data_IF_188469777899
#
_entry.id   IF_188469777899
#
_cell.length_a   1.000
_cell.length_b   1.000
_cell.length_c   1.000
_cell.angle_alpha   90.00
_cell.angle_beta   90.00
_cell.angle_gamma   90.00
#
_symmetry.space_group_name_H-M   'P 1'
#
loop_
_entity.id
_entity.type
_entity.pdbx_description
1 polymer ?
#
# COMPACT_ATOMS: atom_id res chain seq x y z
N UNK A 1 -3.10 32.02 -8.42
CA UNK A 1 -2.50 32.25 -7.73
C UNK A 1 -2.50 31.35 -6.39
N UNK A 2 -1.11 30.41 -6.21
CA UNK A 2 -1.19 29.22 -5.23
C UNK A 2 -1.80 29.37 -3.75
N UNK A 3 -2.75 28.77 -3.59
CA UNK A 3 -3.51 29.22 -2.29
C UNK A 3 -2.88 28.76 -0.69
N UNK A 4 -1.59 27.87 -0.79
CA UNK A 4 -1.50 27.12 -0.19
C UNK A 4 -0.20 28.15 1.12
N UNK A 5 0.70 28.70 -0.12
CA UNK A 5 1.70 29.30 0.50
C UNK A 5 0.97 30.93 1.40
N UNK A 6 0.18 31.40 1.27
CA UNK A 6 -0.46 32.49 1.81
C UNK A 6 -1.70 32.34 2.65
N UNK A 7 -1.58 30.59 2.48
CA UNK A 7 -3.07 29.96 3.95
C UNK A 7 -1.82 30.15 4.93
N UNK A 8 -0.37 29.49 4.84
CA UNK A 8 0.30 29.37 5.94
C UNK A 8 0.80 29.95 6.38
N UNK A 9 1.23 31.65 5.81
CA UNK A 9 1.81 32.97 6.46
C UNK A 9 0.52 33.23 7.31
N UNK A 10 -0.67 33.06 7.47
CA UNK A 10 -1.92 33.85 7.81
C UNK A 10 -2.26 32.48 9.51
N UNK A 11 -1.61 31.74 9.00
CA UNK A 11 -1.82 30.35 9.91
C UNK A 11 -0.57 30.28 11.37
N UNK A 12 1.00 30.47 11.08
CA UNK A 12 1.53 30.65 11.10
C UNK A 12 2.15 32.22 11.78
N UNK A 13 1.97 33.41 11.49
CA UNK A 13 2.71 34.20 11.58
C UNK A 13 1.24 35.41 12.24
N UNK A 14 -0.02 35.37 12.12
CA UNK A 14 -1.35 35.78 12.14
C UNK A 14 -1.65 35.51 12.59
N UNK A 15 -1.85 34.34 13.09
CA UNK A 15 -2.76 32.87 14.02
C UNK A 15 -4.19 33.15 13.92
N UNK A 16 -4.71 33.29 12.64
CA UNK A 16 -5.87 33.65 12.08
C UNK A 16 -6.58 31.71 12.32
N UNK A 17 -7.23 31.93 13.14
CA UNK A 17 -8.37 30.71 13.14
C UNK A 17 -9.36 30.06 12.18
N UNK A 18 -9.86 30.97 11.16
CA UNK A 18 -10.59 30.83 9.91
C UNK A 18 -9.35 30.26 8.87
N UNK A 19 -8.39 30.89 8.80
CA UNK A 19 -6.90 30.80 7.61
C UNK A 19 -6.78 28.91 8.32
N UNK A 20 -6.93 29.13 9.72
CA UNK A 20 -6.33 27.37 10.10
C UNK A 20 -7.47 26.35 9.72
N UNK A 21 -8.84 26.22 9.79
CA UNK A 21 -10.17 25.76 9.46
C UNK A 21 -9.67 25.19 7.75
N UNK A 22 -9.85 26.39 7.11
CA UNK A 22 -9.18 26.37 6.04
C UNK A 22 -8.39 25.62 4.98
N UNK A 23 -6.92 25.65 6.21
CA UNK A 23 -5.70 24.54 5.70
C UNK A 23 -6.01 23.57 6.02
N UNK A 24 -6.53 22.58 7.51
CA UNK A 24 -6.89 21.60 7.22
C UNK A 24 -7.78 21.20 7.14
N UNK A 25 -9.07 21.64 6.26
CA UNK A 25 -9.58 21.63 5.09
C UNK A 25 -9.18 21.21 3.46
N UNK A 26 -8.23 21.55 3.33
CA UNK A 26 -7.47 21.89 2.02
C UNK A 26 -6.53 20.52 2.21
N UNK A 27 -5.70 20.50 3.08
CA UNK A 27 -4.80 19.25 3.47
C UNK A 27 -5.73 17.53 3.49
N UNK A 28 -6.76 17.36 4.10
CA UNK A 28 -7.73 16.46 4.53
C UNK A 28 -7.89 16.20 3.01
N UNK A 29 -8.17 17.41 2.11
CA UNK A 29 -8.75 16.75 0.72
C UNK A 29 -7.32 16.54 -0.30
N UNK A 30 -6.51 17.29 0.29
CA UNK A 30 -5.53 16.35 -0.63
C UNK A 30 -4.81 15.12 -0.57
N UNK A 31 -5.10 14.50 0.61
CA UNK A 31 -4.84 13.38 1.50
C UNK A 31 -5.29 12.65 0.55
N UNK A 32 -7.26 12.65 0.33
CA UNK A 32 -8.02 12.29 0.02
C UNK A 32 -8.09 12.05 -1.75
N UNK A 33 -7.45 12.82 -2.57
CA UNK A 33 -7.56 13.00 -3.61
C UNK A 33 -6.19 12.11 -4.74
N UNK A 34 -5.28 12.51 -3.78
CA UNK A 34 -3.78 11.59 -3.39
C UNK A 34 -4.03 10.19 -3.56
N UNK A 35 -5.04 9.31 -2.23
CA UNK A 35 -5.30 8.18 -2.11
C UNK A 35 -6.05 8.03 -3.07
N UNK A 36 -7.23 8.51 -3.87
CA UNK A 36 -8.05 8.10 -5.10
C UNK A 36 -7.08 7.66 -6.46
N UNK A 37 -6.11 8.74 -6.49
CA UNK A 37 -5.30 8.62 -7.68
C UNK A 37 -4.16 7.44 -7.27
N UNK A 38 -3.56 7.05 -6.11
CA UNK A 38 -2.79 6.59 -6.08
C UNK A 38 -3.50 4.44 -5.68
N UNK A 39 -4.66 4.77 -5.43
CA UNK A 39 -5.77 3.48 -6.05
C UNK A 39 -5.71 3.09 -7.39
N UNK A 40 -6.08 4.32 -8.05
CA UNK A 40 -6.02 3.83 -9.66
C UNK A 40 -4.96 3.11 -10.39
N UNK A 41 -3.88 3.86 -10.12
CA UNK A 41 -2.33 3.22 -10.08
C UNK A 41 -1.75 2.39 -9.74
N UNK A 42 -2.15 1.70 -8.66
CA UNK A 42 -2.20 0.63 -7.79
C UNK A 42 -2.05 -0.69 -8.69
N UNK A 43 -2.88 -0.76 -9.78
CA UNK A 43 -2.99 -2.28 -10.35
C UNK A 43 -1.97 -2.20 -11.24
N UNK A 44 -1.45 -1.25 -11.90
CA UNK A 44 0.23 -0.65 -12.66
C UNK A 44 1.03 -1.09 -12.22
N UNK A 45 1.41 -0.71 -10.98
CA UNK A 45 2.53 -0.39 -10.43
C UNK A 45 2.79 -2.14 -9.72
N UNK A 46 4.22 -2.30 -9.41
CA UNK A 46 4.47 -3.41 -8.28
C UNK A 46 4.95 -2.65 -6.99
N UNK A 47 4.59 -3.77 -5.74
CA UNK A 47 4.49 -2.98 -4.78
C UNK A 47 6.22 -2.71 -3.97
N UNK A 48 6.34 -1.92 -3.72
CA UNK A 48 7.70 -1.58 -3.10
C UNK A 48 7.84 -2.38 -1.81
N UNK A 49 7.07 -2.52 -1.08
CA UNK A 49 6.87 -3.54 0.05
C UNK A 49 5.76 -4.19 0.52
N UNK A 50 5.88 -5.16 1.45
CA UNK A 50 5.06 -6.00 1.50
C UNK A 50 4.22 -5.60 2.53
N UNK A 51 2.57 -5.64 2.65
CA UNK A 51 1.83 -4.75 2.95
C UNK A 51 1.16 -5.82 4.70
N UNK A 52 1.58 -7.40 3.94
CA UNK A 52 0.70 -8.17 5.08
C UNK A 52 1.94 -8.04 6.07
N UNK A 53 1.26 -8.88 7.24
CA UNK A 53 2.07 -9.05 8.48
C UNK A 53 3.11 -10.48 8.19
N UNK A 54 2.11 -11.24 7.32
CA UNK A 54 3.04 -12.59 7.02
C UNK A 54 3.68 -13.02 6.04
N UNK A 55 4.62 -13.41 5.59
CA UNK A 55 5.11 -13.63 3.94
C UNK A 55 3.78 -14.66 2.80
N UNK A 56 3.25 -15.31 3.74
CA UNK A 56 2.38 -15.89 3.24
C UNK A 56 0.46 -14.84 2.77
N UNK A 57 1.10 -13.58 3.17
CA UNK A 57 0.01 -12.64 2.69
C UNK A 57 0.43 -11.92 1.73
N UNK A 58 -0.72 -10.42 0.99
CA UNK A 58 -0.83 -10.02 -0.08
C UNK A 58 -0.03 -9.63 -0.38
N UNK A 59 1.15 -8.96 -0.61
CA UNK A 59 2.10 -7.77 -1.25
C UNK A 59 1.62 -6.49 -1.12
N UNK A 60 0.52 -6.54 -2.10
CA UNK A 60 -0.40 -5.52 -2.66
C UNK A 60 -1.53 -5.08 -1.99
N UNK A 61 -2.50 -6.16 -1.17
CA UNK A 61 -3.44 -5.59 -0.67
C UNK A 61 -3.64 -5.72 1.35
N UNK A 62 -2.68 -6.70 1.46
CA UNK A 62 -2.45 -7.26 2.70
C UNK A 62 -3.42 -8.40 3.15
N UNK A 63 -4.48 -8.75 2.80
CA UNK A 63 -4.98 -9.88 2.17
C UNK A 63 -4.69 -11.17 3.01
N UNK A 64 -4.62 -12.24 4.35
CA UNK A 64 -4.40 -13.40 4.51
C UNK A 64 -5.03 -14.24 3.51
N UNK A 65 -6.35 -14.07 2.66
CA UNK A 65 -7.08 -14.44 1.84
C UNK A 65 -5.82 -15.21 0.88
N UNK A 66 -5.29 -15.90 0.99
CA UNK A 66 -4.24 -16.04 -0.42
C UNK A 66 -4.35 -17.77 -0.71
N UNK A 67 -4.17 -18.40 -1.91
CA UNK A 67 -4.03 -19.68 -2.83
C UNK A 67 -2.81 -20.48 -2.78
N UNK A 68 -2.19 -20.94 -2.43
CA UNK A 68 -1.32 -21.68 -2.98
C UNK A 68 -1.28 -21.95 -4.99
N UNK A 69 -1.05 -21.31 -5.65
CA UNK A 69 -0.94 -22.00 -7.12
C UNK A 69 -0.20 -22.99 -7.76
N UNK A 70 1.29 -23.22 -7.99
CA UNK A 70 1.97 -23.86 -8.02
C UNK A 70 3.30 -23.89 -7.18
N UNK A 71 4.06 -24.90 -7.11
CA UNK A 71 5.67 -24.60 -6.69
C UNK A 71 6.77 -24.58 -8.48
N UNK A 72 7.77 -22.98 -7.87
CA UNK A 72 8.37 -22.95 -9.51
C UNK A 72 9.91 -23.26 -8.37
N UNK A 73 10.99 -23.34 -9.73
CA UNK A 73 12.18 -23.01 -9.04
C UNK A 73 12.75 -22.03 -10.33
N UNK A 74 13.45 -21.25 -9.53
CA UNK A 74 14.18 -19.96 -10.33
C UNK A 74 15.03 -20.40 -11.09
N UNK A 75 15.94 -19.60 -11.68
CA UNK A 75 16.79 -19.66 -12.37
C UNK A 75 17.97 -20.12 -11.51
N UNK A 76 17.70 -19.36 -10.58
CA UNK A 76 18.92 -19.10 -9.55
C UNK A 76 19.14 -20.90 -8.41
N UNK A 77 18.23 -21.48 -8.95
CA UNK A 77 17.88 -22.88 -8.58
C UNK A 77 16.73 -22.89 -7.32
N UNK A 78 16.97 -21.99 -6.44
CA UNK A 78 15.70 -21.60 -5.54
C UNK A 78 14.14 -22.17 -5.49
N UNK A 79 14.11 -23.10 -4.77
CA UNK A 79 12.46 -23.12 -4.73
C UNK A 79 11.57 -22.62 -4.20
N UNK A 80 10.50 -21.59 -4.70
CA UNK A 80 9.54 -20.53 -4.62
C UNK A 80 8.50 -21.45 -4.76
N UNK A 81 7.30 -20.61 -4.03
CA UNK A 81 5.93 -20.99 -4.24
C UNK A 81 4.96 -19.74 -4.49
N UNK A 82 4.53 -19.56 -6.05
CA UNK A 82 3.66 -18.73 -6.65
C UNK A 82 2.19 -19.34 -5.89
N UNK A 83 1.62 -17.65 -5.44
CA UNK A 83 0.43 -17.74 -5.33
C UNK A 83 -0.51 -16.65 -5.15
N UNK A 84 -1.52 -16.89 -5.28
CA UNK A 84 -2.53 -15.86 -6.17
C UNK A 84 -3.57 -15.68 -4.48
N UNK A 85 -3.97 -14.02 -4.66
CA UNK A 85 -4.66 -13.36 -3.77
C UNK A 85 -5.77 -13.42 -4.21
N UNK A 86 -7.12 -13.92 -3.32
CA UNK A 86 -8.50 -13.75 -3.91
C UNK A 86 -8.75 -12.44 -3.72
N UNK A 87 -8.82 -11.59 -2.47
CA UNK A 87 -9.40 -10.48 -3.01
C UNK A 87 -8.76 -9.58 -4.48
N UNK A 88 -7.19 -9.03 -4.28
CA UNK A 88 -6.84 -8.17 -5.43
C UNK A 88 -6.45 -9.19 -6.70
N UNK A 89 -6.59 -10.49 -7.00
CA UNK A 89 -6.41 -11.35 -7.99
C UNK A 89 -5.51 -11.34 -7.97
N UNK A 90 -4.01 -10.71 -7.58
CA UNK A 90 -2.76 -10.45 -8.17
C UNK A 90 -1.84 -11.69 -7.55
N UNK A 91 -0.75 -12.37 -8.08
CA UNK A 91 0.30 -13.05 -8.30
C UNK A 91 1.47 -12.66 -7.80
N UNK A 92 2.01 -13.42 -6.57
CA UNK A 92 3.10 -13.22 -5.68
C UNK A 92 3.92 -14.40 -5.39
N UNK A 93 5.38 -14.22 -5.42
CA UNK A 93 6.18 -15.30 -4.97
C UNK A 93 6.24 -15.12 -3.98
N UNK A 94 6.76 -16.52 -2.61
CA UNK A 94 7.77 -16.26 -1.69
C UNK A 94 8.59 -17.84 -1.57
N UNK A 95 9.57 -17.95 -1.08
CA UNK A 95 10.94 -18.85 -0.46
C UNK A 95 10.18 -19.93 -0.22
N UNK A 96 10.11 -21.47 -0.51
CA UNK A 96 9.04 -22.51 -0.48
C UNK A 96 9.08 -22.51 1.42
N UNK A 97 10.23 -22.44 1.72
CA UNK A 97 10.54 -22.68 3.45
C UNK A 97 9.53 -21.63 4.37
N UNK A 98 9.42 -20.85 3.81
CA UNK A 98 8.93 -19.45 4.22
C UNK A 98 7.04 -19.41 4.07
N UNK A 99 6.69 -20.25 2.79
CA UNK A 99 5.15 -20.45 2.73
C UNK A 99 4.65 -21.66 3.72
N UNK A 100 5.24 -22.78 3.99
CA UNK A 100 4.77 -23.39 4.98
C UNK A 100 4.95 -23.16 6.71
N UNK A 101 6.23 -22.27 6.87
CA UNK A 101 5.93 -21.72 8.12
C UNK A 101 5.06 -20.67 8.99
N UNK A 102 3.45 -20.83 8.43
CA UNK A 102 2.88 -20.33 9.05
C UNK A 102 2.21 -20.85 10.52
N UNK A 103 2.68 -20.32 10.83
CA UNK A 103 2.31 -20.95 12.88
C UNK A 103 0.75 -20.50 12.67
N UNK A 104 -0.33 -21.43 13.04
CA UNK A 104 -1.43 -20.80 13.30
C UNK A 104 -1.12 -19.93 14.70
N UNK A 105 -1.72 -18.79 15.09
CA UNK A 105 -1.75 -18.26 16.62
C UNK A 105 -2.74 -18.81 16.86
#
# INVERSE_FOLDING_TARGET
>A
TGKGAGLWEKVVFDKDKKALKDMLLYCDRDVDQTAKVFAEFAPYTEPTGHRGISMQDCPHCGSMNTKKEKDRITAKGTKTVQFQCRECGKYAQVAAGKWYSRKAI
#
